data_IF_875132807279
#
_entry.id   IF_875132807279
#
_cell.length_a   1.000
_cell.length_b   1.000
_cell.length_c   1.000
_cell.angle_alpha   90.00
_cell.angle_beta   90.00
_cell.angle_gamma   90.00
#
_symmetry.space_group_name_H-M   'P 1'
#
loop_
_entity.id
_entity.type
_entity.pdbx_description
1 polymer ?
#
# COMPACT_ATOMS: atom_id res chain seq x y z
N UNK A 1 23.82 -19.34 -6.68
CA UNK A 1 23.38 -17.70 -6.68
C UNK A 1 23.27 -17.28 -7.90
N UNK A 2 22.25 -16.75 -8.00
CA UNK A 2 22.17 -16.05 -9.29
C UNK A 2 22.74 -14.13 -9.31
N UNK A 3 23.07 -13.95 -9.62
CA UNK A 3 23.62 -12.18 -9.80
C UNK A 3 22.99 -11.57 -11.16
N UNK A 4 22.33 -10.33 -10.68
CA UNK A 4 21.73 -9.61 -11.46
C UNK A 4 22.78 -8.40 -11.50
N UNK A 5 22.87 -7.30 -12.60
CA UNK A 5 22.74 -6.10 -12.62
C UNK A 5 21.53 -5.04 -12.08
N UNK A 6 21.82 -4.00 -11.53
CA UNK A 6 20.77 -2.83 -10.93
C UNK A 6 19.53 -3.06 -12.31
N UNK A 7 20.11 -2.68 -13.17
CA UNK A 7 18.90 -3.14 -14.83
C UNK A 7 18.10 -4.00 -14.63
N UNK A 8 18.43 -5.11 -14.46
CA UNK A 8 17.99 -6.37 -15.05
C UNK A 8 16.94 -6.55 -13.12
N UNK A 9 17.54 -6.04 -11.82
CA UNK A 9 16.74 -6.12 -10.88
C UNK A 9 15.62 -5.40 -11.13
N UNK A 10 16.06 -3.76 -11.26
CA UNK A 10 14.51 -2.87 -11.55
C UNK A 10 14.08 -3.05 -12.93
N UNK A 11 14.25 -3.82 -13.66
CA UNK A 11 13.36 -4.38 -14.76
C UNK A 11 12.41 -5.52 -13.73
N UNK A 12 13.12 -6.53 -13.23
CA UNK A 12 11.82 -7.24 -12.51
C UNK A 12 11.40 -7.14 -11.94
N UNK A 13 11.59 -6.21 -10.46
CA UNK A 13 10.63 -5.04 -10.09
C UNK A 13 9.90 -4.38 -10.57
N UNK A 14 9.80 -3.30 -11.65
CA UNK A 14 8.96 -3.19 -12.27
C UNK A 14 7.75 -3.68 -13.22
N UNK A 15 8.45 -4.81 -13.52
CA UNK A 15 7.26 -5.81 -13.87
C UNK A 15 6.63 -6.50 -13.08
N UNK A 16 7.19 -7.14 -11.60
CA UNK A 16 6.11 -7.53 -11.02
C UNK A 16 5.34 -6.43 -10.29
N UNK A 17 5.64 -5.11 -10.46
CA UNK A 17 4.77 -4.40 -9.92
C UNK A 17 3.99 -3.86 -10.82
N UNK A 18 3.51 -4.14 -12.26
CA UNK A 18 3.07 -3.90 -13.41
C UNK A 18 2.58 -2.95 -13.65
N UNK A 19 4.45 -1.84 -13.67
CA UNK A 19 4.97 -0.79 -14.17
C UNK A 19 5.34 -0.93 -15.94
N UNK A 20 5.29 -1.67 -16.03
CA UNK A 20 6.29 -2.28 -17.03
C UNK A 20 5.43 -2.57 -17.90
N UNK A 21 4.69 -4.18 -17.47
CA UNK A 21 3.53 -4.85 -18.07
C UNK A 21 2.14 -4.55 -17.10
N UNK A 22 1.43 -4.13 -17.36
CA UNK A 22 -0.07 -3.84 -16.63
C UNK A 22 -0.74 -5.34 -16.61
N UNK A 23 -1.42 -5.47 -15.16
CA UNK A 23 -2.26 -6.25 -15.27
C UNK A 23 -3.15 -6.13 -15.83
N UNK A 24 -4.18 -6.95 -16.09
CA UNK A 24 -5.74 -7.19 -17.10
C UNK A 24 -6.70 -6.17 -15.88
N UNK A 25 -6.90 -6.16 -14.98
CA UNK A 25 -7.61 -5.62 -13.98
C UNK A 25 -6.98 -5.57 -12.98
N UNK A 26 -7.71 -4.80 -11.66
CA UNK A 26 -7.47 -4.52 -10.11
C UNK A 26 -7.20 -5.05 -9.14
N UNK A 27 -7.77 -6.24 -9.62
CA UNK A 27 -8.25 -7.31 -8.91
C UNK A 27 -6.51 -8.45 -8.72
N UNK A 28 -6.31 -8.28 -10.11
CA UNK A 28 -4.95 -8.76 -10.53
C UNK A 28 -3.85 -8.09 -10.17
N UNK A 29 -3.92 -6.77 -10.44
CA UNK A 29 -2.64 -5.64 -9.61
C UNK A 29 -2.62 -5.90 -8.04
N UNK A 30 -3.89 -5.85 -7.48
CA UNK A 30 -4.14 -6.15 -5.97
C UNK A 30 -3.07 -7.37 -5.45
N UNK A 31 -3.62 -8.66 -5.88
CA UNK A 31 -3.26 -9.99 -5.79
C UNK A 31 -1.55 -9.91 -6.10
N UNK A 32 -1.13 -9.17 -7.43
CA UNK A 32 0.44 -8.94 -7.86
C UNK A 32 0.93 -8.10 -6.86
N UNK A 33 0.53 -7.43 -6.56
CA UNK A 33 1.61 -6.30 -5.09
C UNK A 33 1.08 -6.53 -3.95
N UNK A 34 0.07 -7.36 -3.38
CA UNK A 34 -0.18 -7.69 -2.40
C UNK A 34 -1.52 -6.46 -1.74
N UNK A 35 -0.96 -5.54 -1.39
CA UNK A 35 -1.27 -3.79 -0.93
C UNK A 35 -1.26 -2.32 -1.98
N UNK A 36 -2.25 -1.95 -1.40
CA UNK A 36 -1.79 -0.21 -1.68
C UNK A 36 -2.14 0.32 -1.01
N UNK A 37 -1.14 1.20 -0.36
CA UNK A 37 -1.58 2.61 0.73
C UNK A 37 -2.88 3.11 0.34
N UNK A 38 -3.59 3.24 0.81
CA UNK A 38 -4.91 4.05 0.93
C UNK A 38 -4.79 5.55 1.62
N UNK A 39 -3.75 5.82 2.39
CA UNK A 39 -3.80 7.74 3.27
C UNK A 39 -4.90 8.18 2.69
N UNK A 40 -4.70 8.59 1.25
CA UNK A 40 -5.32 9.83 0.69
C UNK A 40 -6.57 9.07 -0.28
N UNK A 41 -7.50 9.20 -0.95
CA UNK A 41 -8.80 8.98 -1.35
C UNK A 41 -8.03 8.64 -2.73
N UNK A 42 -7.38 9.58 -3.26
CA UNK A 42 -6.75 9.63 -4.75
C UNK A 42 -5.70 8.54 -5.05
N UNK A 43 -4.85 7.90 -3.79
CA UNK A 43 -3.65 6.90 -4.10
C UNK A 43 -4.15 5.62 -4.37
N UNK A 44 -5.72 5.41 -4.15
CA UNK A 44 -5.72 3.71 -4.72
C UNK A 44 -5.92 3.90 -6.50
N UNK A 45 -6.86 4.96 -7.01
CA UNK A 45 -7.05 5.05 -7.89
C UNK A 45 -6.06 5.46 -9.05
N UNK A 46 -5.25 6.28 -8.87
CA UNK A 46 -4.31 6.51 -9.51
C UNK A 46 -3.06 5.33 -9.33
N UNK A 47 -2.64 4.44 -8.34
CA UNK A 47 -2.08 3.81 -8.23
C UNK A 47 -1.90 2.73 -9.14
N UNK A 48 -3.59 2.21 -9.41
CA UNK A 48 -4.30 1.38 -10.45
C UNK A 48 -4.36 1.46 -11.56
N UNK A 49 -4.52 3.30 -12.29
CA UNK A 49 -4.23 3.93 -13.25
C UNK A 49 -3.13 3.47 -13.87
N UNK A 50 -1.65 3.41 -13.42
CA UNK A 50 -0.52 3.34 -13.78
C UNK A 50 -0.42 1.78 -13.60
N UNK A 51 -1.04 1.06 -13.50
CA UNK A 51 -0.71 -0.85 -13.14
C UNK A 51 -1.94 -1.63 -14.14
N UNK A 52 -3.07 -0.75 -14.21
CA UNK A 52 -3.99 -1.61 -15.02
C UNK A 52 -4.00 -0.95 -16.58
N UNK A 53 -4.03 -1.91 -17.41
CA UNK A 53 -4.19 -2.09 -18.85
C UNK A 53 -5.86 -1.09 -18.94
N UNK A 54 -5.68 -0.16 -19.54
CA UNK A 54 -7.09 0.78 -19.96
C UNK A 54 -8.14 1.14 -18.62
N UNK A 55 -7.79 1.29 -17.23
CA UNK A 55 -8.26 1.60 -16.24
C UNK A 55 -9.48 2.56 -16.76
N UNK A 56 -10.82 1.81 -16.27
CA UNK A 56 -11.87 2.86 -16.72
C UNK A 56 -11.97 3.77 -14.95
N UNK A 57 -12.33 5.03 -15.02
CA UNK A 57 -12.71 5.52 -14.17
C UNK A 57 -13.91 5.56 -13.41
N UNK A 58 -14.09 4.18 -14.02
CA UNK A 58 -15.73 3.82 -12.79
C UNK A 58 -15.17 2.46 -12.67
N UNK A 59 -14.21 2.20 -12.56
CA UNK A 59 -13.83 0.78 -12.24
C UNK A 59 -14.33 0.35 -10.55
N UNK A 60 -14.62 1.16 -9.93
CA UNK A 60 -14.88 0.72 -8.50
C UNK A 60 -16.61 0.55 -8.74
N UNK A 61 -16.95 0.77 -9.51
CA UNK A 61 -18.88 0.38 -9.72
C UNK A 61 -19.01 -0.90 -10.45
N UNK A 62 -17.85 -1.54 -10.56
CA UNK A 62 -18.03 -3.09 -11.21
C UNK A 62 -18.16 -3.88 -10.37
N UNK A 63 -19.09 -4.57 -9.69
CA UNK A 63 -19.28 -5.80 -8.96
C UNK A 63 -18.29 -6.48 -8.73
N UNK A 64 -17.39 -6.88 -9.55
CA UNK A 64 -16.15 -7.78 -9.02
C UNK A 64 -15.11 -7.02 -8.49
N UNK A 65 -15.06 -5.87 -8.43
CA UNK A 65 -14.30 -4.88 -7.12
C UNK A 65 -14.82 -4.16 -6.50
N UNK A 66 -16.58 -4.84 -6.20
CA UNK A 66 -16.38 -4.99 -4.42
C UNK A 66 -16.08 -5.77 -3.26
N UNK A 67 -15.17 -6.38 -4.58
CA UNK A 67 -14.32 -7.49 -3.42
C UNK A 67 -13.22 -6.91 -2.62
N UNK A 68 -12.80 -5.70 -3.18
CA UNK A 68 -11.99 -4.74 -2.85
C UNK A 68 -11.81 -4.58 -1.62
N UNK A 69 -11.19 -5.05 -0.38
CA UNK A 69 -11.49 -4.40 0.63
C UNK A 69 -10.37 -3.30 1.32
N UNK A 70 -10.71 -2.45 2.02
CA UNK A 70 -9.58 -1.01 2.80
C UNK A 70 -9.90 -1.30 4.24
N UNK A 71 -8.59 -1.22 5.01
CA UNK A 71 -8.56 -1.77 6.51
C UNK A 71 -7.31 -1.13 6.76
N UNK A 72 -7.26 -1.12 8.49
CA UNK A 72 -5.95 -1.10 8.60
C UNK A 72 -4.75 -1.80 8.79
N UNK A 73 -3.71 -2.21 8.40
CA UNK A 73 -3.12 -3.46 8.08
C UNK A 73 -1.30 -3.41 8.26
N UNK A 74 -0.75 -3.55 7.47
CA UNK A 74 0.56 -3.23 6.98
C UNK A 74 1.25 -1.61 7.89
N UNK A 75 2.24 -1.77 8.98
CA UNK A 75 2.73 -0.67 10.01
C UNK A 75 1.26 0.11 10.35
N UNK A 76 0.42 -0.15 10.67
CA UNK A 76 -1.16 0.16 11.08
C UNK A 76 -1.34 1.30 10.44
N UNK A 77 -1.41 1.02 9.03
CA UNK A 77 -1.98 2.20 7.99
C UNK A 77 -2.63 1.92 7.12
N UNK A 78 -3.38 2.38 6.57
CA UNK A 78 -4.75 1.83 5.60
C UNK A 78 -3.94 1.66 3.92
N UNK A 79 -4.46 0.23 3.83
CA UNK A 79 -4.23 -0.03 2.91
C UNK A 79 -5.55 -0.85 1.80
N UNK A 80 -5.43 -1.24 0.93
CA UNK A 80 -6.26 -1.74 0.04
C UNK A 80 -6.14 -2.95 -0.44
N UNK A 81 -6.75 -4.42 -0.18
CA UNK A 81 -6.60 -5.50 -0.34
C UNK A 81 -7.34 -6.46 -1.57
N UNK A 82 -6.83 -7.44 -2.01
CA UNK A 82 -8.08 -8.17 -1.86
C UNK A 82 -8.69 -9.13 -0.27
N UNK A 83 -9.79 -9.94 -0.76
CA UNK A 83 -10.45 -10.53 0.12
C UNK A 83 -9.45 -11.66 1.11
N UNK A 84 -8.58 -12.55 0.21
CA UNK A 84 -7.52 -13.24 0.55
C UNK A 84 -6.40 -12.95 1.07
N UNK A 85 -6.07 -11.88 0.50
CA UNK A 85 -4.50 -11.18 1.18
C UNK A 85 -5.29 -10.20 2.51
N UNK A 86 -6.15 -9.82 2.26
CA UNK A 86 -6.46 -9.64 3.52
C UNK A 86 -6.53 -10.61 4.97
N UNK A 87 -6.95 -11.59 4.60
CA UNK A 87 -7.18 -12.74 5.43
C UNK A 87 -6.16 -12.80 5.76
N UNK A 88 -5.03 -12.75 5.04
CA UNK A 88 -3.24 -12.98 5.53
C UNK A 88 -2.25 -11.99 6.28
N UNK A 89 -2.89 -10.90 5.83
CA UNK A 89 -2.41 -10.03 6.37
C UNK A 89 -2.88 -9.52 8.01
N UNK A 90 -4.45 -10.30 8.20
CA UNK A 90 -5.08 -9.92 10.04
C UNK A 90 -4.48 -11.16 10.37
N UNK A 91 -4.38 -12.31 9.41
CA UNK A 91 -3.85 -13.55 10.44
C UNK A 91 -2.15 -12.71 11.16
N UNK A 92 -1.21 -12.59 10.11
CA UNK A 92 0.35 -12.35 10.03
C UNK A 92 0.41 -11.11 11.24
N UNK A 93 -0.42 -10.13 11.37
CA UNK A 93 -0.37 -8.61 11.90
C UNK A 93 -0.92 -8.92 13.05
N UNK A 94 -2.33 -9.07 13.07
CA UNK A 94 -3.07 -8.82 14.28
C UNK A 94 -2.36 -8.60 15.61
N UNK A 95 -1.48 -10.07 15.98
CA UNK A 95 -0.84 -9.98 17.54
C UNK A 95 -0.25 -8.32 17.80
N UNK A 96 0.66 -8.30 16.52
CA UNK A 96 1.54 -7.58 16.73
C UNK A 96 1.05 -5.59 16.94
N UNK A 97 -0.19 -5.87 16.08
CA UNK A 97 -0.82 -4.62 16.23
C UNK A 97 -1.92 -4.40 16.99
N UNK A 98 -2.53 -5.55 17.38
CA UNK A 98 -3.21 -5.66 18.94
C UNK A 98 -3.00 -5.02 20.04
N UNK A 99 -1.68 -5.76 20.37
CA UNK A 99 -0.76 -5.56 21.66
C UNK A 99 -0.86 -4.06 21.77
N UNK A 100 -0.20 -3.41 20.54
CA UNK A 100 -0.21 -2.06 20.99
C UNK A 100 -1.36 -0.96 21.69
N UNK A 101 -2.43 -1.65 20.57
CA UNK A 101 -3.91 -0.89 20.46
C UNK A 101 -4.51 -0.96 22.12
N UNK A 102 -4.70 -2.58 22.50
CA UNK A 102 -5.03 -2.92 24.38
C UNK A 102 -4.17 -1.96 24.88
N UNK A 103 -3.04 -1.90 24.87
CA UNK A 103 -1.90 -1.09 25.99
C UNK A 103 -2.27 0.47 26.21
N UNK A 104 -2.80 1.02 24.72
CA UNK A 104 -2.53 2.38 24.55
C UNK A 104 -4.45 1.95 25.35
N UNK A 105 -5.52 1.63 25.11
CA UNK A 105 -6.68 1.56 25.93
C UNK A 105 -6.67 1.70 27.48
N UNK A 106 -5.57 0.45 27.93
CA UNK A 106 -5.34 0.34 29.54
C UNK A 106 -4.97 1.55 30.04
N UNK A 107 -3.74 2.13 29.05
CA UNK A 107 -2.76 3.15 29.97
C UNK A 107 -3.10 4.01 30.01
N UNK A 108 -4.02 5.00 28.85
CA UNK A 108 -4.19 6.13 28.53
C UNK A 108 -5.62 6.60 28.65
N UNK A 109 -6.38 5.48 28.96
CA UNK A 109 -8.23 5.70 28.96
C UNK A 109 -8.58 4.70 29.97
N UNK A 110 -7.82 4.20 30.64
CA UNK A 110 -8.11 3.33 32.05
C UNK A 110 -9.09 2.46 31.50
N UNK A 111 -9.77 1.83 30.28
CA UNK A 111 -10.24 0.77 30.26
C UNK A 111 -9.45 -1.06 30.51
N UNK A 112 -10.38 -1.65 31.09
CA UNK A 112 -9.68 -3.33 31.08
C UNK A 112 -10.30 -3.75 29.92
N UNK A 113 -9.96 -5.31 29.96
CA UNK A 113 -10.12 -5.96 28.98
C UNK A 113 -11.75 -6.48 28.87
N UNK A 114 -12.41 -6.37 29.69
CA UNK A 114 -13.93 -6.23 29.53
C UNK A 114 -14.38 -5.23 28.87
N UNK A 115 -13.93 -3.77 29.16
CA UNK A 115 -14.90 -2.77 28.80
C UNK A 115 -13.90 -2.90 27.04
N UNK A 116 -13.04 -2.66 26.98
CA UNK A 116 -12.33 -3.01 25.90
C UNK A 116 -13.53 -3.76 25.31
N UNK A 117 -13.21 -5.33 25.30
CA UNK A 117 -14.46 -6.34 24.34
C UNK A 117 -15.98 -5.85 24.40
N UNK A 118 -16.47 -5.18 25.29
CA UNK A 118 -17.52 -4.77 25.21
C UNK A 118 -18.10 -3.36 24.33
N UNK A 119 -16.99 -2.67 24.35
CA UNK A 119 -17.04 -1.69 22.96
C UNK A 119 -16.92 -2.06 21.93
N UNK A 120 -16.38 -3.00 21.25
CA UNK A 120 -16.06 -3.69 20.25
C UNK A 120 -17.19 -4.32 19.51
N UNK A 121 -18.15 -5.06 21.03
CA UNK A 121 -19.44 -5.78 20.62
C UNK A 121 -20.43 -4.60 20.45
N UNK A 122 -20.17 -3.74 20.76
CA UNK A 122 -21.28 -3.01 20.50
C UNK A 122 -21.04 -1.99 19.47
N UNK A 123 -19.98 -1.41 19.02
CA UNK A 123 -19.72 -0.74 17.69
C UNK A 123 -20.00 -2.22 16.76
N UNK A 124 -19.72 -3.34 16.62
CA UNK A 124 -20.38 -4.70 16.17
C UNK A 124 -21.55 -4.47 15.36
N UNK A 125 -22.27 -4.52 16.40
CA UNK A 125 -23.77 -4.50 16.81
C UNK A 125 -24.22 -3.33 16.19
N UNK A 126 -23.82 -2.16 16.20
CA UNK A 126 -24.14 -0.69 15.11
C UNK A 126 -24.09 -1.18 13.85
N UNK A 127 -22.86 -2.10 13.48
CA UNK A 127 -22.71 -2.00 12.01
C UNK A 127 -22.90 -3.36 11.65
N UNK A 128 -24.41 -3.91 12.31
CA UNK A 128 -24.51 -5.37 11.70
C UNK A 128 -26.20 -4.74 10.49
N UNK A 129 -25.75 -5.39 9.62
CA UNK A 129 -26.60 -4.97 8.15
C UNK A 129 -26.16 -3.76 7.43
N UNK A 130 -25.29 -3.07 7.87
CA UNK A 130 -25.74 -1.42 7.50
C UNK A 130 -23.97 -0.66 8.02
N UNK A 131 -23.99 0.50 7.22
CA UNK A 131 -22.29 1.26 7.48
C UNK A 131 -22.90 2.48 8.07
N UNK A 132 -21.60 2.71 8.78
CA UNK A 132 -21.81 3.79 9.83
C UNK A 132 -20.61 4.87 9.26
N UNK A 133 -20.87 6.21 9.39
CA UNK A 133 -19.31 7.00 9.68
C UNK A 133 -19.06 6.86 11.03
N UNK A 134 -17.95 7.93 11.47
CA UNK A 134 -17.40 7.56 13.04
C UNK A 134 -17.94 8.71 13.45
N UNK A 135 -17.94 9.47 12.93
CA UNK A 135 -19.46 10.57 13.55
C UNK A 135 -20.75 9.68 14.23
N UNK A 136 -21.30 9.11 12.97
CA UNK A 136 -22.82 8.53 13.53
C UNK A 136 -22.26 7.24 14.75
N UNK A 137 -21.13 6.79 15.07
CA UNK A 137 -20.47 5.44 15.37
C UNK A 137 -20.47 6.16 16.74
N UNK A 138 -19.70 7.18 16.83
CA UNK A 138 -19.40 8.06 18.60
C UNK A 138 -21.00 8.54 18.38
N UNK A 139 -21.98 8.89 18.09
CA UNK A 139 -23.53 9.02 18.66
C UNK A 139 -24.18 7.70 18.93
N UNK A 140 -24.06 6.52 18.16
CA UNK A 140 -24.72 5.28 18.62
C UNK A 140 -24.48 4.30 19.65
N UNK A 141 -23.01 4.26 19.63
CA UNK A 141 -22.38 3.69 20.86
C UNK A 141 -21.54 4.82 22.49
N UNK A 142 -22.76 4.73 23.33
CA UNK A 142 -22.35 4.77 24.34
C UNK A 142 -20.61 5.04 24.94
N UNK A 143 -20.05 3.65 24.98
CA UNK A 143 -18.39 3.69 25.50
C UNK A 143 -17.63 4.55 24.53
N UNK A 144 -18.18 4.64 23.06
CA UNK A 144 -17.09 5.31 22.43
C UNK A 144 -17.36 6.83 22.66
N UNK A 145 -18.87 7.35 22.70
CA UNK A 145 -18.84 8.72 23.32
C UNK A 145 -17.57 9.17 24.67
N UNK A 146 -17.03 8.16 25.23
CA UNK A 146 -15.94 8.81 26.99
C UNK A 146 -14.55 8.68 25.61
N UNK A 147 -14.64 8.21 24.78
CA UNK A 147 -13.20 7.91 24.24
C UNK A 147 -12.84 9.75 23.21
N UNK A 148 -11.73 9.81 23.43
CA UNK A 148 -11.52 11.46 22.62
C UNK A 148 -11.39 10.92 20.85
N UNK A 149 -11.74 12.33 19.92
CA UNK A 149 -11.94 12.43 18.95
C UNK A 149 -10.62 12.28 18.33
N UNK A 150 -9.72 11.22 18.04
CA UNK A 150 -8.08 11.07 17.79
C UNK A 150 -8.41 10.92 16.29
N UNK A 151 -8.17 11.79 15.35
CA UNK A 151 -7.56 12.26 14.21
C UNK A 151 -7.22 10.66 13.22
N UNK A 152 -6.70 9.86 13.91
CA UNK A 152 -5.95 8.61 13.98
C UNK A 152 -6.89 7.25 13.79
N UNK A 153 -8.34 7.49 14.14
CA UNK A 153 -8.82 5.96 13.70
C UNK A 153 -8.52 4.60 15.33
N UNK A 154 -8.08 5.72 15.78
CA UNK A 154 -7.76 4.81 17.66
C UNK A 154 -8.57 3.90 18.06
N UNK A 155 -10.01 4.31 18.20
CA UNK A 155 -11.24 3.79 18.54
C UNK A 155 -11.70 2.53 17.54
N UNK A 156 -11.21 3.12 16.37
CA UNK A 156 -11.88 1.70 15.54
C UNK A 156 -10.86 0.90 15.18
N UNK A 157 -9.56 1.32 14.98
CA UNK A 157 -8.35 0.50 14.60
C UNK A 157 -7.99 -1.02 15.45
N UNK A 158 -8.46 -1.56 16.64
CA UNK A 158 -8.21 -2.73 17.27
C UNK A 158 -9.73 -3.55 16.12
N UNK A 159 -10.86 -3.54 16.03
CA UNK A 159 -12.03 -3.96 15.14
C UNK A 159 -10.78 -4.26 13.75
N UNK A 160 -10.38 -3.50 13.16
CA UNK A 160 -9.40 -3.29 12.00
C UNK A 160 -8.67 -4.90 12.02
N UNK A 161 -7.97 -4.62 12.86
CA UNK A 161 -6.45 -5.54 13.47
C UNK A 161 -7.44 -6.97 13.52
N UNK A 162 -8.60 -7.06 14.35
CA UNK A 162 -8.92 -8.54 14.85
C UNK A 162 -9.59 -8.84 13.32
N UNK A 163 -9.99 -7.92 11.87
CA UNK A 163 -10.87 -8.18 11.11
C UNK A 163 -12.16 -8.53 10.97
N UNK A 164 -12.61 -7.64 12.49
CA UNK A 164 -13.77 -7.41 12.39
C UNK A 164 -14.68 -6.02 12.02
N UNK A 165 -14.19 -5.55 10.76
CA UNK A 165 -14.87 -4.39 10.64
C UNK A 165 -13.39 -3.76 9.29
N UNK A 166 -14.42 -3.65 8.13
CA UNK A 166 -13.44 -3.04 7.03
C UNK A 166 -14.55 -1.36 6.68
N UNK A 167 -13.08 -0.49 5.96
CA UNK A 167 -13.65 0.71 5.40
C UNK A 167 -14.17 0.31 3.59
N UNK A 168 -15.53 1.14 3.75
CA UNK A 168 -15.87 1.16 2.59
C UNK A 168 -15.43 1.89 1.54
N UNK A 169 -14.36 1.23 0.16
CA UNK A 169 -13.80 2.07 -0.78
C UNK A 169 -14.70 2.81 -1.63
N UNK A 170 -14.86 4.29 -1.31
CA UNK A 170 -15.80 5.56 -1.50
C UNK A 170 -14.95 6.72 -2.39
N UNK A 171 -15.13 7.19 -3.59
CA UNK A 171 -14.88 8.24 -4.33
C UNK A 171 -15.13 9.33 -3.76
N UNK A 172 -15.68 9.74 -2.67
CA UNK A 172 -15.86 11.33 -2.10
C UNK A 172 -16.48 10.57 -0.74
N UNK A 173 -16.84 11.51 -0.26
CA UNK A 173 -17.40 11.87 1.39
C UNK A 173 -17.00 11.30 2.60
N UNK A 174 -17.08 11.53 3.68
CA UNK A 174 -16.63 10.61 5.35
C UNK A 174 -16.50 9.17 4.65
N UNK A 175 -15.25 8.24 5.22
CA UNK A 175 -15.12 7.14 5.47
C UNK A 175 -16.28 6.53 5.91
N UNK A 176 -16.99 5.45 5.87
CA UNK A 176 -17.53 4.74 6.55
C UNK A 176 -17.07 3.14 7.04
N UNK A 177 -17.53 2.56 7.46
CA UNK A 177 -17.11 1.35 8.23
C UNK A 177 -18.14 0.48 8.03
N UNK A 178 -18.37 -1.13 8.23
CA UNK A 178 -18.81 -2.21 7.75
C UNK A 178 -18.30 -3.22 8.63
N UNK A 179 -19.74 -3.72 9.26
CA UNK A 179 -19.07 -5.12 9.16
C UNK A 179 -18.29 -6.00 8.63
N UNK A 180 -17.05 -6.97 8.86
CA UNK A 180 -16.16 -7.88 8.54
C UNK A 180 -15.98 -8.96 8.99
N UNK A 181 -16.39 -10.33 8.89
CA UNK A 181 -15.97 -11.28 9.48
C UNK A 181 -14.91 -12.43 8.45
N UNK A 182 -13.74 -11.42 8.86
CA UNK A 182 -12.44 -11.96 8.25
C UNK A 182 -12.39 -13.60 8.56
N UNK A 183 -11.92 -14.30 7.74
CA UNK A 183 -11.87 -15.77 7.60
C UNK A 183 -10.75 -16.17 8.42
N UNK A 184 -10.59 -17.35 9.50
CA UNK A 184 -10.16 -17.38 10.95
C UNK A 184 -9.03 -18.74 10.14
N UNK A 185 -8.78 -18.82 8.85
CA UNK A 185 -8.13 -20.10 8.74
C UNK A 185 -6.63 -19.99 8.25
N UNK A 186 -5.66 -19.15 9.13
CA UNK A 186 -4.28 -19.11 8.91
C UNK A 186 -3.84 -19.10 10.10
N UNK A 187 -3.00 -20.51 10.21
CA UNK A 187 -2.18 -20.29 11.87
C UNK A 187 -1.47 -18.92 11.36
N UNK A 188 -1.00 -18.01 12.62
CA UNK A 188 0.19 -17.10 12.41
C UNK A 188 1.43 -17.14 11.86
N UNK A 189 2.05 -18.40 11.91
CA UNK A 189 3.57 -18.26 11.13
C UNK A 189 3.79 -18.77 9.93
N UNK A 190 2.60 -19.33 9.61
CA UNK A 190 1.93 -19.56 7.86
C UNK A 190 1.91 -18.85 7.35
N UNK A 191 0.55 -18.00 7.91
CA UNK A 191 0.37 -16.63 7.27
C UNK A 191 1.55 -15.47 7.31
N UNK A 192 2.58 -15.60 8.01
CA UNK A 192 3.68 -14.69 7.74
C UNK A 192 4.22 -15.38 6.81
N UNK A 193 4.61 -16.59 7.05
CA UNK A 193 5.46 -17.38 5.65
C UNK A 193 4.67 -17.02 3.99
N UNK A 194 3.65 -17.32 3.87
CA UNK A 194 2.88 -16.70 2.81
C UNK A 194 2.81 -15.03 2.78
N UNK A 195 2.91 -14.46 3.61
CA UNK A 195 3.11 -13.04 3.86
C UNK A 195 4.54 -12.40 2.80
N UNK A 196 5.77 -13.37 3.44
CA UNK A 196 6.80 -13.41 3.23
C UNK A 196 6.97 -13.90 1.33
N UNK A 197 6.18 -14.69 1.17
CA UNK A 197 6.08 -15.08 -0.35
C UNK A 197 5.60 -14.09 -0.91
N UNK A 198 4.58 -13.63 -0.63
CA UNK A 198 3.42 -12.58 -1.71
C UNK A 198 4.58 -11.22 -1.99
N UNK A 199 5.31 -11.38 -0.53
CA UNK A 199 6.44 -9.51 -0.63
C UNK A 199 7.49 -10.10 -1.66
N UNK A 200 8.13 -11.23 -1.81
CA UNK A 200 9.23 -11.55 -2.23
C UNK A 200 8.96 -11.82 -3.61
N UNK A 201 7.80 -12.25 -4.21
CA UNK A 201 6.90 -11.87 -5.58
C UNK A 201 6.61 -10.31 -6.19
N UNK A 202 6.69 -9.81 -5.13
CA UNK A 202 6.07 -8.66 -5.79
C UNK A 202 7.32 -7.15 -5.83
N UNK A 203 8.11 -7.60 -4.87
CA UNK A 203 9.37 -6.70 -4.40
C UNK A 203 10.75 -7.22 -4.64
N UNK A 204 10.75 -8.88 -4.15
CA UNK A 204 12.27 -8.88 -4.97
C UNK A 204 12.78 -8.51 -5.82
N UNK A 205 13.95 -8.88 -6.38
CA UNK A 205 15.19 -8.96 -4.74
C UNK A 205 14.63 -8.62 -3.70
N UNK A 206 15.20 -8.50 -2.52
CA UNK A 206 14.88 -7.81 -1.22
C UNK A 206 15.51 -8.63 -0.14
N UNK A 207 15.70 -8.49 1.04
CA UNK A 207 16.10 -8.75 1.83
C UNK A 207 15.18 -8.75 3.03
N UNK A 208 15.50 -10.07 3.98
CA UNK A 208 15.22 -10.00 5.03
C UNK A 208 14.54 -8.57 5.62
N UNK A 209 15.60 -7.25 6.06
CA UNK A 209 15.57 -6.27 6.56
C UNK A 209 14.17 -5.42 5.76
N UNK A 210 14.08 -5.65 4.18
CA UNK A 210 13.65 -5.01 3.60
C UNK A 210 11.70 -5.52 4.16
N UNK A 211 11.81 -6.85 4.49
CA UNK A 211 10.89 -7.79 4.46
C UNK A 211 9.96 -6.75 6.19
N UNK A 212 11.04 -6.93 6.71
CA UNK A 212 11.00 -6.34 8.39
C UNK A 212 10.32 -4.79 8.48
N UNK A 213 10.68 -4.27 7.63
CA UNK A 213 10.47 -2.96 7.31
C UNK A 213 9.21 -2.38 6.83
N UNK A 214 8.89 -3.29 5.27
CA UNK A 214 7.58 -3.31 5.09
C UNK A 214 6.06 -3.93 5.81
N UNK A 215 6.67 -4.62 6.36
CA UNK A 215 5.89 -5.80 7.27
C UNK A 215 5.40 -5.07 8.79
N UNK A 216 6.56 -4.52 8.84
CA UNK A 216 6.22 -4.00 10.42
C UNK A 216 6.95 -5.17 11.31
N UNK A 217 6.98 -6.20 11.25
CA UNK A 217 6.69 -7.21 12.14
C UNK A 217 7.88 -7.41 12.57
N UNK A 218 7.92 -8.22 14.37
CA UNK A 218 9.33 -8.28 15.41
C UNK A 218 9.76 -9.48 14.47
N UNK A 219 11.05 -9.23 14.90
CA UNK A 219 12.42 -9.83 14.19
C UNK A 219 12.07 -11.38 14.70
N UNK A 220 11.83 -11.54 15.35
CA UNK A 220 11.80 -13.19 15.77
C UNK A 220 10.57 -14.13 15.29
N UNK A 221 9.17 -13.16 15.48
CA UNK A 221 8.37 -13.91 13.87
C UNK A 221 8.87 -14.17 12.80
N UNK A 222 9.75 -12.96 12.14
CA UNK A 222 10.22 -13.12 10.62
C UNK A 222 11.03 -14.58 10.79
N UNK A 223 11.77 -14.69 11.61
CA UNK A 223 12.87 -15.70 11.71
C UNK A 223 12.19 -17.52 11.88
N UNK A 224 11.01 -17.54 12.31
CA UNK A 224 10.26 -18.59 12.56
C UNK A 224 9.37 -18.63 11.52
N UNK A 225 8.77 -18.16 10.92
CA UNK A 225 8.31 -18.17 9.94
C UNK A 225 8.95 -18.43 8.18
N UNK A 226 10.08 -17.64 8.55
CA UNK A 226 11.44 -17.60 7.22
C UNK A 226 12.01 -19.17 7.36
N UNK A 227 12.20 -19.86 7.78
CA UNK A 227 12.20 -21.55 8.24
C UNK A 227 11.40 -22.59 7.54
N UNK A 228 9.92 -21.64 6.97
CA UNK A 228 8.69 -22.54 6.98
C UNK A 228 9.18 -22.44 5.12
N UNK A 229 9.65 -21.38 4.81
CA UNK A 229 9.83 -20.66 3.34
C UNK A 229 10.82 -20.92 2.82
N UNK A 230 11.76 -20.96 3.50
CA UNK A 230 13.54 -20.56 2.68
C UNK A 230 13.84 -21.18 1.78
N UNK A 231 13.01 -22.54 1.95
CA UNK A 231 13.25 -23.62 0.55
C UNK A 231 12.57 -23.14 -0.83
N UNK A 232 11.32 -22.17 -0.60
CA UNK A 232 10.77 -22.16 -1.60
C UNK A 232 11.37 -20.44 -2.13
N UNK A 233 12.36 -19.85 -1.70
CA UNK A 233 13.35 -18.59 -2.40
C UNK A 233 14.15 -19.21 -2.93
N UNK A 234 14.33 -18.10 -4.12
CA UNK A 234 15.53 -18.55 -4.69
C UNK A 234 16.77 -17.24 -4.39
N UNK A 235 17.50 -17.18 -4.21
CA UNK A 235 19.10 -16.40 -3.47
C UNK A 235 19.71 -15.62 -4.49
N UNK A 236 19.39 -14.55 -4.60
CA UNK A 236 19.94 -13.08 -5.81
C UNK A 236 21.08 -12.80 -5.04
N UNK A 237 21.58 -12.08 -6.18
CA UNK A 237 23.10 -11.37 -5.46
C UNK A 237 22.47 -9.74 -6.51
N UNK A 238 22.79 -8.41 -6.24
CA UNK A 238 22.79 -7.57 -7.41
C UNK A 238 23.74 -6.71 -7.17
N UNK A 239 24.83 -6.86 -8.17
CA UNK A 239 25.95 -6.11 -8.36
C UNK A 239 25.88 -4.48 -7.49
N UNK A 240 26.80 -4.07 -6.97
CA UNK A 240 26.95 -3.03 -6.00
C UNK A 240 26.19 -2.73 -5.12
N UNK A 241 25.66 -3.62 -4.73
CA UNK A 241 24.83 -4.06 -3.27
C UNK A 241 25.12 -4.71 -2.62
N UNK A 242 25.35 -4.93 -1.41
CA UNK A 242 25.65 -6.02 -0.13
C UNK A 242 24.68 -7.09 -0.26
N UNK A 243 24.80 -7.96 0.26
CA UNK A 243 24.03 -8.88 1.24
C UNK A 243 22.83 -9.69 0.07
N UNK A 244 22.77 -11.19 0.39
CA UNK A 244 21.74 -11.65 0.02
C UNK A 244 20.31 -10.71 -0.06
N UNK A 245 19.87 -11.31 -1.33
CA UNK A 245 18.26 -11.00 -1.65
C UNK A 245 17.40 -12.44 -2.28
N UNK A 246 16.50 -12.03 -1.85
CA UNK A 246 14.88 -13.02 -2.12
C UNK A 246 14.37 -12.78 -3.05
N UNK A 247 13.99 -13.80 -4.43
CA UNK A 247 13.40 -13.93 -4.81
C UNK A 247 12.05 -15.08 -5.12
N UNK A 248 10.43 -14.92 -5.00
CA UNK A 248 9.62 -15.83 -5.05
C UNK A 248 9.19 -16.22 -6.49
N UNK A 249 9.07 -17.32 -7.05
CA UNK A 249 8.50 -17.54 -8.36
C UNK A 249 8.98 -17.17 -9.54
N UNK A 250 10.28 -16.96 -9.28
CA UNK A 250 11.25 -16.67 -10.76
C UNK A 250 11.92 -15.47 -10.78
N UNK A 251 12.90 -15.33 -12.20
CA UNK A 251 12.99 -14.10 -12.48
C UNK A 251 12.19 -13.79 -13.45
N UNK A 252 11.70 -12.86 -13.53
CA UNK A 252 11.24 -12.22 -14.92
C UNK A 252 11.76 -11.10 -15.54
N UNK A 253 11.80 -11.45 -16.98
CA UNK A 253 12.83 -11.01 -17.96
C UNK A 253 11.73 -9.45 -18.36
N UNK A 254 12.24 -8.28 -18.29
CA UNK A 254 11.82 -7.38 -18.91
C UNK A 254 12.66 -5.76 -19.58
N UNK A 255 12.41 -4.92 -19.75
CA UNK A 255 13.06 -3.25 -19.93
C UNK A 255 12.48 -2.48 -19.33
N UNK A 256 13.28 -1.68 -18.86
CA UNK A 256 12.88 -0.55 -17.36
C UNK A 256 12.32 0.67 -18.79
N UNK A 257 11.07 1.37 -18.46
CA UNK A 257 10.41 2.05 -18.90
C UNK A 257 11.10 3.04 -19.39
N UNK A 258 10.90 4.02 -19.88
CA UNK A 258 11.43 5.38 -20.17
C UNK A 258 10.98 6.60 -19.29
N UNK A 259 9.68 6.14 -19.17
CA UNK A 259 9.12 6.72 -17.76
C UNK A 259 7.97 6.33 -17.05
N UNK A 260 8.16 6.19 -15.72
CA UNK A 260 7.09 5.90 -14.72
C UNK A 260 6.74 7.10 -14.02
N UNK A 261 5.58 7.21 -13.61
CA UNK A 261 4.78 7.97 -12.58
C UNK A 261 4.32 6.98 -11.55
N UNK A 262 4.59 7.29 -10.21
CA UNK A 262 4.27 6.65 -8.66
C UNK A 262 3.10 7.05 -8.11
N UNK A 263 2.20 6.79 -7.49
CA UNK A 263 1.46 7.51 -6.88
C UNK A 263 1.82 8.01 -5.71
N UNK A 264 1.41 8.66 -4.56
CA UNK A 264 1.34 8.89 -3.44
C UNK A 264 1.59 7.84 -2.44
N UNK A 265 2.53 7.35 -1.59
CA UNK A 265 2.63 6.67 -0.83
C UNK A 265 2.86 5.13 -1.87
N UNK A 266 3.23 4.78 -2.97
CA UNK A 266 3.54 4.06 -3.86
C UNK A 266 4.26 2.63 -3.08
N UNK A 267 3.71 1.48 -3.77
CA UNK A 267 3.78 0.38 -3.39
C UNK A 267 5.82 0.11 -3.25
N UNK A 268 5.89 0.47 -4.65
CA UNK A 268 7.43 0.76 -5.13
C UNK A 268 7.92 1.55 -4.49
N UNK A 269 8.01 2.46 -3.85
CA UNK A 269 8.63 3.53 -2.95
C UNK A 269 8.69 2.94 -1.43
N UNK A 270 7.60 2.26 -0.72
CA UNK A 270 7.58 1.91 0.31
C UNK A 270 7.99 0.58 0.26
N UNK A 271 8.50 -0.47 -0.37
CA UNK A 271 8.93 -1.63 -0.58
C UNK A 271 10.33 -2.21 -0.01
N UNK A 272 10.96 -1.12 0.27
CA UNK A 272 12.71 -1.63 0.53
C UNK A 272 12.95 -0.43 1.95
N UNK A 273 13.64 -1.17 2.52
CA UNK A 273 14.47 -0.27 3.38
C UNK A 273 15.38 0.46 2.93
N UNK A 274 16.46 0.18 2.02
CA UNK A 274 17.30 0.22 1.03
C UNK A 274 16.54 0.85 -0.23
N UNK A 275 16.62 2.37 0.05
CA UNK A 275 16.14 3.19 -1.89
C UNK A 275 17.14 3.22 -2.98
N UNK A 276 18.32 2.98 -3.01
CA UNK A 276 19.35 3.22 -3.50
C UNK A 276 19.19 2.59 -4.94
N UNK A 277 18.49 1.63 -5.16
CA UNK A 277 18.18 0.52 -6.61
C UNK A 277 17.59 1.62 -7.41
N UNK A 278 16.26 2.73 -6.77
CA UNK A 278 15.45 3.40 -7.66
C UNK A 278 15.51 5.21 -7.49
N UNK A 279 16.35 5.64 -5.79
CA UNK A 279 15.72 6.53 -5.25
C UNK A 279 17.28 6.85 -4.81
N UNK A 280 17.91 7.70 -5.44
CA UNK A 280 19.65 8.54 -5.29
C UNK A 280 19.30 9.11 -3.50
N UNK A 281 20.48 8.78 -2.83
CA UNK A 281 20.29 9.10 -1.60
C UNK A 281 19.71 10.58 -1.16
N UNK A 282 20.64 11.07 -2.27
CA UNK A 282 20.68 12.90 -1.98
C UNK A 282 19.15 13.47 -2.47
N UNK A 283 18.78 12.66 -2.88
CA UNK A 283 17.11 12.77 -3.15
C UNK A 283 15.93 12.92 -2.36
N UNK A 284 16.43 11.59 -1.09
CA UNK A 284 15.55 11.01 0.09
C UNK A 284 14.45 11.99 0.32
N UNK A 285 14.96 12.94 1.15
CA UNK A 285 14.68 14.05 1.86
C UNK A 285 13.32 14.45 1.28
N UNK A 286 13.45 14.67 -0.62
CA UNK A 286 12.36 15.46 -1.41
C UNK A 286 11.40 14.33 -1.77
N UNK A 287 11.05 12.81 -1.66
CA UNK A 287 10.50 12.07 -1.31
C UNK A 287 9.88 11.62 -0.28
N UNK A 288 10.34 11.62 0.67
CA UNK A 288 10.36 11.26 1.91
C UNK A 288 10.24 12.53 2.99
N UNK A 289 9.04 12.87 3.46
CA UNK A 289 8.52 14.16 4.09
C UNK A 289 9.08 13.95 5.44
N UNK A 290 8.89 15.42 6.13
CA UNK A 290 8.15 15.29 7.56
C UNK A 290 7.06 14.60 7.81
N UNK A 291 6.58 14.18 9.32
CA UNK A 291 5.61 13.66 9.58
C UNK A 291 5.21 12.82 8.74
N UNK A 292 6.12 11.57 8.14
CA UNK A 292 5.76 10.39 7.12
C UNK A 292 5.23 10.65 6.17
N UNK A 293 5.18 11.97 5.44
CA UNK A 293 4.53 12.10 4.03
C UNK A 293 5.76 11.60 3.16
N UNK A 294 5.31 10.55 2.06
CA UNK A 294 5.65 9.79 0.68
C UNK A 294 5.12 10.88 -0.27
N UNK A 295 6.01 11.22 -1.09
CA UNK A 295 5.56 12.42 -2.26
C UNK A 295 5.18 11.16 -3.74
N UNK A 296 4.47 11.26 -4.75
CA UNK A 296 4.12 10.66 -5.87
C UNK A 296 5.31 11.32 -6.92
N UNK A 297 5.95 10.17 -7.43
CA UNK A 297 7.20 10.31 -7.65
C UNK A 297 7.14 10.33 -9.31
N UNK A 298 8.43 10.89 -10.21
CA UNK A 298 8.45 10.46 -11.46
C UNK A 298 9.81 9.85 -11.16
N UNK A 299 10.22 8.76 -12.56
CA UNK A 299 11.17 7.90 -12.58
C UNK A 299 11.37 7.99 -13.77
N UNK A 300 12.87 8.12 -14.74
CA UNK A 300 13.47 8.37 -16.13
C UNK A 300 13.86 6.89 -15.91
N UNK A 301 14.30 6.42 -16.64
CA UNK A 301 14.94 4.78 -16.73
C UNK A 301 15.01 4.24 -15.67
N UNK A 302 13.82 4.23 -14.78
CA UNK A 302 13.72 3.39 -13.71
C UNK A 302 14.80 3.90 -12.51
N UNK A 303 14.99 5.63 -12.69
CA UNK A 303 15.28 5.95 -11.08
C UNK A 303 14.84 7.09 -10.99
N UNK A 304 14.27 7.96 -9.66
CA UNK A 304 13.59 8.97 -9.35
C UNK A 304 14.45 10.15 -10.23
N UNK A 305 13.28 11.17 -10.60
CA UNK A 305 14.26 12.14 -11.06
C UNK A 305 12.93 13.28 -10.62
N UNK A 306 12.40 12.97 -9.79
CA UNK A 306 11.23 14.34 -9.30
C UNK A 306 10.43 13.70 -8.69
N UNK A 307 9.24 15.00 -8.04
CA UNK A 307 8.06 14.67 -7.74
C UNK A 307 7.03 15.30 -8.17
N UNK A 308 5.62 14.92 -8.31
CA UNK A 308 4.54 15.51 -8.78
C UNK A 308 3.36 15.30 -8.13
N UNK A 309 2.46 16.34 -8.66
CA UNK A 309 1.41 17.01 -7.83
C UNK A 309 0.24 16.90 -9.29
N UNK A 310 -1.34 16.47 -8.42
CA UNK A 310 -2.12 16.63 -9.52
C UNK A 310 -3.30 17.75 -8.62
N UNK A 311 -3.84 18.58 -9.56
CA UNK A 311 -4.97 19.44 -8.58
C UNK A 311 -5.72 19.33 -9.59
N UNK A 312 -7.30 19.33 -8.91
CA UNK A 312 -8.39 18.97 -9.75
C UNK A 312 -8.66 20.73 -9.95
N UNK A 313 -9.15 20.82 -11.17
CA UNK A 313 -10.30 22.11 -11.60
C UNK A 313 -11.07 21.74 -12.24
N UNK A 314 -12.52 22.02 -11.55
CA UNK A 314 -13.26 21.13 -12.30
C UNK A 314 -13.56 19.85 -13.21
N UNK A 315 -13.67 19.75 -14.02
CA UNK A 315 -13.94 18.67 -14.94
C UNK A 315 -12.22 18.08 -15.42
N UNK A 316 -11.71 19.19 -15.20
CA UNK A 316 -9.66 18.90 -15.38
C UNK A 316 -8.95 18.90 -14.55
N UNK A 317 -7.89 18.31 -15.06
CA UNK A 317 -6.66 18.43 -14.17
C UNK A 317 -5.48 18.66 -14.96
N UNK A 318 -4.79 19.77 -13.46
CA UNK A 318 -3.39 20.26 -13.82
C UNK A 318 -2.36 19.14 -13.38
N UNK A 319 -1.56 18.74 -14.04
CA UNK A 319 -0.23 17.81 -13.36
C UNK A 319 1.17 18.93 -13.30
N UNK A 320 1.55 19.24 -11.97
CA UNK A 320 2.98 20.42 -11.88
C UNK A 320 3.74 18.78 -11.48
N UNK A 321 5.24 18.97 -12.02
CA UNK A 321 6.44 18.25 -11.43
C UNK A 321 7.00 19.43 -11.37
N UNK A 322 7.48 18.65 -9.87
CA UNK A 322 9.06 19.40 -9.51
C UNK A 322 10.27 18.26 -9.69
N UNK A 323 11.19 18.65 -10.57
CA UNK A 323 11.96 17.83 -11.03
C UNK A 323 13.46 18.22 -9.89
N UNK A 324 13.96 16.69 -9.49
CA UNK A 324 15.87 17.04 -8.97
C UNK A 324 16.79 17.20 -9.93
N UNK A 325 16.83 17.15 -11.17
CA UNK A 325 17.40 17.44 -11.90
C UNK A 325 16.90 17.67 -13.39
N UNK A 326 17.56 18.44 -14.19
CA UNK A 326 16.97 18.55 -15.43
C UNK A 326 16.34 16.89 -16.28
N UNK A 327 15.05 16.95 -16.51
CA UNK A 327 14.75 16.35 -17.25
C UNK A 327 14.66 16.59 -19.09
N UNK A 328 15.13 15.64 -19.77
CA UNK A 328 15.64 16.44 -21.15
C UNK A 328 14.52 16.34 -22.00
N UNK A 329 14.06 17.37 -22.72
CA UNK A 329 12.32 17.66 -23.11
C UNK A 329 12.53 16.28 -24.20
N UNK A 330 12.83 15.44 -24.94
CA UNK A 330 12.73 14.65 -25.57
C UNK A 330 11.65 12.84 -24.71
N UNK A 331 11.73 13.10 -23.20
CA UNK A 331 10.84 12.92 -22.02
C UNK A 331 9.38 13.46 -21.85
N UNK A 332 8.83 14.46 -22.24
CA UNK A 332 7.79 15.40 -22.59
C UNK A 332 6.69 14.41 -22.82
N UNK A 333 6.73 14.03 -24.50
CA UNK A 333 5.56 13.22 -24.70
C UNK A 333 5.05 11.88 -23.59
N UNK A 334 6.20 11.30 -23.24
CA UNK A 334 6.34 10.11 -22.72
C UNK A 334 5.43 10.62 -21.11
N UNK A 335 6.38 11.63 -20.70
CA UNK A 335 5.66 12.37 -18.85
C UNK A 335 4.07 12.71 -19.44
N UNK A 336 3.48 13.48 -20.39
CA UNK A 336 1.93 13.60 -20.61
C UNK A 336 1.34 12.45 -20.55
N UNK A 337 2.03 11.73 -21.00
CA UNK A 337 1.51 10.34 -21.56
C UNK A 337 0.95 9.82 -19.92
N UNK A 338 1.72 9.35 -18.99
CA UNK A 338 1.99 9.34 -17.84
C UNK A 338 0.68 10.35 -17.00
N UNK A 339 0.79 11.11 -17.23
CA UNK A 339 0.24 12.56 -16.21
C UNK A 339 -1.35 12.28 -17.02
N UNK A 340 -1.48 11.98 -17.92
CA UNK A 340 -3.16 11.44 -18.53
C UNK A 340 -3.84 10.24 -18.40
N UNK A 341 -2.86 9.11 -17.76
CA UNK A 341 -3.08 8.23 -17.10
C UNK A 341 -3.46 8.54 -15.59
N UNK A 342 -3.25 9.23 -15.16
CA UNK A 342 -3.31 10.05 -13.52
C UNK A 342 -4.41 10.63 -13.65
N UNK A 343 -4.81 11.61 -14.42
CA UNK A 343 -5.73 12.25 -14.76
C UNK A 343 -7.04 11.87 -15.46
N UNK A 344 -6.58 10.34 -15.79
CA UNK A 344 -8.18 9.61 -16.19
C UNK A 344 -8.48 8.28 -15.11
N UNK A 345 -7.75 8.06 -14.58
CA UNK A 345 -8.13 7.33 -13.08
C UNK A 345 -8.81 8.32 -11.90
N UNK A 346 -8.53 9.35 -12.19
CA UNK A 346 -9.75 10.03 -11.62
C UNK A 346 -10.67 10.59 -12.18
N UNK A 347 -11.29 10.07 -13.37
CA UNK A 347 -12.31 10.56 -13.93
C UNK A 347 -12.11 11.88 -14.24
N UNK A 348 -10.82 12.49 -14.77
CA UNK A 348 -9.98 14.25 -15.25
C UNK A 348 -10.03 13.70 -16.37
N UNK A 349 -9.97 15.32 -17.51
CA UNK A 349 -9.28 15.44 -18.42
C UNK A 349 -8.11 16.17 -18.05
N UNK A 350 -6.80 16.00 -19.18
CA UNK A 350 -5.23 16.59 -18.21
C UNK A 350 -5.91 17.62 -18.95
N UNK A 351 -5.38 19.16 -18.66
CA UNK A 351 -5.07 20.29 -19.07
C UNK A 351 -3.63 20.88 -19.50
N UNK A 352 -2.71 20.44 -18.58
CA UNK A 352 -1.60 20.60 -18.93
C UNK A 352 -0.56 19.85 -17.56
N UNK A 353 0.62 19.83 -18.64
CA UNK A 353 1.54 19.51 -17.51
C UNK A 353 2.47 20.86 -17.29
N UNK A 354 2.87 21.07 -16.13
CA UNK A 354 3.74 22.22 -15.47
C UNK A 354 5.06 21.62 -15.11
N UNK A 355 6.29 22.33 -15.39
CA UNK A 355 7.61 22.39 -14.63
C UNK A 355 7.86 23.08 -13.87
N UNK A 356 8.19 22.68 -12.43
CA UNK A 356 8.82 24.05 -11.51
C UNK A 356 10.37 24.08 -11.83
N UNK A 357 10.44 25.23 -11.76
CA UNK A 357 12.42 25.49 -12.05
C UNK A 357 13.08 25.34 -10.70
#
# INVERSE_FOLDING_TARGET
MLSLSQEEARAHILVRQGLSRPFANPLDALRGIFAIQTQYASSLPIALGFRVKGLAPTWHKRPENKAILKSWTLRSTLHAHTAGDHAIAVAALRDRLRTRYVEWFKKDLGFDDASIARMEDEICSALDGRSLTRVELHEQVPTLRQIPHSGWGLDLKGLAYAGRIKLIVAESGATRFSRHDCPKHWEKDQAIAELMRRYFFAFGPATLSDFRYWSGLFAVDIKRAFALVEHDLEQVQIEGQEGIRFVFGGLESGSVPKVVFLAKFDPLTLGHLDKSLFLPLNDREQVFRKAGQVEAGVLVNGKFVGTWRIARKGKVAEVTIEPFTTIAKARTPAIEREARKAARSLGLKLANVNFLS
#
